data_IF_586271420174
#
_entry.id   IF_586271420174
#
_cell.length_a   1.000
_cell.length_b   1.000
_cell.length_c   1.000
_cell.angle_alpha   90.00
_cell.angle_beta   90.00
_cell.angle_gamma   90.00
#
_symmetry.space_group_name_H-M   'P 1'
#
loop_
_entity.id
_entity.type
_entity.pdbx_description
1 polymer ?
#
# COMPACT_ATOMS: atom_id res chain seq x y z
N UNK A 1 -27.76 1.02 20.70
CA UNK A 1 -27.35 2.34 20.28
C UNK A 1 -28.37 2.93 19.26
N UNK A 2 -28.81 4.82 19.03
CA UNK A 2 -29.57 5.43 18.70
C UNK A 2 -29.67 5.66 16.64
N UNK A 3 -30.05 4.99 16.12
CA UNK A 3 -29.62 4.50 14.76
C UNK A 3 -29.23 6.30 13.47
N UNK A 4 -29.58 6.99 14.85
CA UNK A 4 -28.87 8.79 14.06
C UNK A 4 -27.71 8.34 14.03
N UNK A 5 -27.17 8.52 16.08
CA UNK A 5 -26.19 8.70 16.31
C UNK A 5 -24.79 7.69 15.35
N UNK A 6 -25.51 6.26 15.26
CA UNK A 6 -24.23 5.42 14.58
C UNK A 6 -24.13 5.77 12.97
N UNK A 7 -25.56 6.36 12.49
CA UNK A 7 -25.00 6.85 10.72
C UNK A 7 -23.98 8.18 10.93
N UNK A 8 -24.39 9.07 11.64
CA UNK A 8 -23.61 10.25 12.16
C UNK A 8 -22.12 9.77 12.44
N UNK A 9 -22.33 8.80 13.12
CA UNK A 9 -20.14 7.89 13.45
C UNK A 9 -19.98 7.64 12.51
N UNK A 10 -20.85 7.13 11.76
CA UNK A 10 -19.79 6.61 10.39
C UNK A 10 -19.37 7.23 9.37
N UNK A 11 -20.07 8.38 9.21
CA UNK A 11 -20.04 9.45 8.17
C UNK A 11 -18.52 10.31 8.39
N UNK A 12 -18.66 10.43 10.20
CA UNK A 12 -17.46 11.22 10.41
C UNK A 12 -16.19 10.05 10.34
N UNK A 13 -16.41 8.95 10.20
CA UNK A 13 -15.24 8.12 10.24
C UNK A 13 -15.18 7.77 8.81
N UNK A 14 -15.90 8.20 8.14
CA UNK A 14 -15.53 8.08 6.80
C UNK A 14 -14.69 9.19 5.97
N UNK A 15 -14.77 10.43 6.30
CA UNK A 15 -14.51 11.59 6.53
C UNK A 15 -12.95 11.66 6.68
N UNK A 16 -13.03 10.98 7.93
CA UNK A 16 -11.55 11.13 8.51
C UNK A 16 -10.77 9.80 8.00
N UNK A 17 -11.37 8.76 7.57
CA UNK A 17 -10.50 7.88 7.28
C UNK A 17 -10.13 8.68 5.28
N UNK A 18 -10.59 9.08 4.49
CA UNK A 18 -10.37 9.28 3.29
C UNK A 18 -9.31 10.54 3.72
N UNK A 19 -9.44 11.31 4.51
CA UNK A 19 -8.67 12.61 4.86
C UNK A 19 -7.16 11.80 5.04
N UNK A 20 -7.03 11.28 5.74
CA UNK A 20 -5.75 10.71 6.62
C UNK A 20 -5.39 9.70 5.52
N UNK A 21 -5.79 8.91 5.03
CA UNK A 21 -5.54 8.42 3.86
C UNK A 21 -4.60 8.95 2.64
N UNK A 22 -5.20 10.32 2.39
CA UNK A 22 -4.22 11.40 1.79
C UNK A 22 -3.07 11.57 2.06
N UNK A 23 -3.29 12.15 3.26
CA UNK A 23 -1.90 12.92 3.88
C UNK A 23 -0.79 11.72 4.31
N UNK A 24 -1.18 10.52 4.80
CA UNK A 24 -0.43 9.59 5.00
C UNK A 24 0.43 8.68 3.48
N UNK A 25 -0.51 8.72 2.63
CA UNK A 25 0.11 8.30 1.43
C UNK A 25 1.15 9.63 0.82
N UNK A 26 0.94 10.28 0.49
CA UNK A 26 1.65 11.58 0.31
C UNK A 26 2.82 11.52 1.44
N UNK A 27 2.94 11.71 2.91
CA UNK A 27 4.39 11.55 3.55
C UNK A 27 4.76 10.48 3.07
N UNK A 28 4.37 9.26 3.03
CA UNK A 28 4.98 8.19 2.54
C UNK A 28 5.84 8.18 1.43
N UNK A 29 5.11 8.81 0.22
CA UNK A 29 5.55 9.52 -0.83
C UNK A 29 7.05 10.54 -1.37
N UNK A 30 6.68 10.80 0.15
CA UNK A 30 7.88 12.38 0.40
C UNK A 30 9.06 11.74 1.00
N UNK A 31 8.97 10.81 1.66
CA UNK A 31 9.83 10.06 2.73
C UNK A 31 10.86 9.22 1.17
N UNK A 32 9.83 8.61 0.80
CA UNK A 32 10.62 7.63 -0.68
C UNK A 32 11.48 8.23 -1.47
N UNK A 33 10.75 9.87 -2.24
CA UNK A 33 11.66 10.60 -2.39
C UNK A 33 12.54 11.41 -1.73
N UNK A 34 12.83 11.55 -0.91
CA UNK A 34 13.99 12.25 0.11
C UNK A 34 15.25 11.05 0.00
N UNK A 35 14.53 9.64 0.58
CA UNK A 35 15.27 8.60 0.45
C UNK A 35 16.47 8.09 -1.54
N UNK A 36 15.33 8.54 -2.11
CA UNK A 36 15.87 8.05 -3.44
C UNK A 36 17.11 9.04 -3.70
N UNK A 37 17.12 10.49 -3.05
CA UNK A 37 17.90 11.48 -3.27
C UNK A 37 19.36 11.12 -2.31
N UNK A 38 19.17 10.95 -0.93
CA UNK A 38 20.18 10.68 -0.30
C UNK A 38 20.62 9.37 -0.27
N UNK A 39 20.67 8.33 -0.60
CA UNK A 39 20.92 7.11 -0.66
C UNK A 39 21.65 6.98 -2.28
N UNK A 40 21.72 7.76 -3.10
CA UNK A 40 22.26 7.66 -4.41
C UNK A 40 22.10 6.46 -5.39
N UNK A 41 21.20 5.76 -4.85
CA UNK A 41 21.00 4.27 -5.05
C UNK A 41 20.12 4.29 -6.63
N UNK A 42 19.52 5.15 -6.69
CA UNK A 42 18.50 5.32 -8.03
C UNK A 42 19.20 6.22 -9.49
N UNK A 43 20.68 5.08 -9.75
CA UNK A 43 21.22 5.27 -11.09
C UNK A 43 21.11 4.47 -11.43
N UNK A 44 19.94 3.35 -11.71
CA UNK A 44 20.58 2.16 -12.41
C UNK A 44 20.55 2.47 -14.31
N UNK A 45 19.89 3.67 -14.66
CA UNK A 45 19.17 4.24 -15.86
C UNK A 45 20.27 5.07 -16.12
N UNK A 46 21.16 5.85 -15.34
CA UNK A 46 22.06 6.81 -15.20
C UNK A 46 21.46 7.77 -15.76
N UNK A 47 20.41 8.23 -14.84
CA UNK A 47 19.28 9.37 -15.01
C UNK A 47 19.65 10.49 -13.57
N UNK A 48 20.15 10.05 -12.58
CA UNK A 48 20.49 11.33 -11.42
C UNK A 48 22.58 11.41 -12.09
N UNK A 49 22.74 10.45 -12.68
CA UNK A 49 25.06 10.82 -13.01
C UNK A 49 25.24 10.05 -14.06
N UNK A 50 25.81 11.27 -14.58
CA UNK A 50 26.63 11.13 -15.87
C UNK A 50 28.43 10.69 -15.66
N UNK A 51 28.79 9.54 -16.45
CA UNK A 51 30.05 9.55 -16.37
C UNK A 51 30.51 10.12 -17.74
N UNK A 52 31.78 10.78 -16.71
CA UNK A 52 32.99 11.53 -17.74
C UNK A 52 33.72 10.86 -17.73
N UNK A 53 34.83 10.70 -19.17
CA UNK A 53 35.94 10.27 -19.10
C UNK A 53 36.68 11.92 -19.26
N UNK A 54 38.00 12.04 -18.21
CA UNK A 54 38.60 13.11 -18.36
C UNK A 54 39.39 13.03 -19.51
N UNK A 55 40.13 12.39 -20.17
CA UNK A 55 40.86 12.04 -20.88
C UNK A 55 40.89 10.45 -21.83
N UNK A 56 41.29 10.28 -22.88
CA UNK A 56 41.37 8.89 -23.64
C UNK A 56 42.82 8.03 -23.55
N UNK A 57 43.26 8.07 -22.26
CA UNK A 57 44.26 6.99 -21.90
C UNK A 57 43.67 5.40 -21.13
N UNK A 58 44.03 4.66 -20.75
CA UNK A 58 43.82 3.07 -20.91
C UNK A 58 43.62 3.51 -19.36
N UNK A 59 44.22 4.14 -18.57
CA UNK A 59 44.04 3.92 -17.60
C UNK A 59 43.61 5.40 -16.58
N UNK A 60 42.57 6.28 -17.42
CA UNK A 60 41.80 7.27 -16.91
C UNK A 60 41.25 7.02 -15.62
N UNK A 61 41.17 7.70 -14.53
CA UNK A 61 40.02 7.33 -13.73
C UNK A 61 38.32 8.11 -14.41
N UNK A 62 37.34 7.19 -14.00
CA UNK A 62 35.81 7.67 -14.74
C UNK A 62 35.27 8.46 -13.62
N UNK A 63 35.19 9.83 -14.08
CA UNK A 63 34.89 11.04 -13.19
C UNK A 63 32.97 10.50 -13.13
N UNK A 64 32.38 10.37 -12.28
CA UNK A 64 30.87 10.23 -11.80
C UNK A 64 30.41 11.27 -11.18
N UNK A 65 29.90 12.03 -11.64
CA UNK A 65 28.85 13.22 -11.78
C UNK A 65 27.50 13.81 -11.86
N UNK A 66 27.02 14.65 -10.77
CA UNK A 66 25.57 14.39 -10.93
C UNK A 66 25.01 15.13 -12.08
N UNK A 67 24.51 14.41 -12.82
CA UNK A 67 23.66 15.17 -13.76
C UNK A 67 23.09 16.51 -13.69
N UNK A 68 23.00 17.72 -14.68
CA UNK A 68 22.59 19.03 -14.28
C UNK A 68 21.72 19.31 -15.23
N UNK A 69 20.50 19.53 -15.27
CA UNK A 69 19.29 20.46 -15.91
C UNK A 69 19.36 21.77 -16.14
N UNK A 70 18.62 22.30 -16.98
CA UNK A 70 18.63 23.93 -17.73
C UNK A 70 19.40 24.42 -17.43
N UNK A 71 20.70 23.99 -18.83
CA UNK A 71 22.30 24.51 -18.61
C UNK A 71 22.73 24.69 -17.25
N UNK A 72 22.27 23.45 -16.41
CA UNK A 72 23.46 23.83 -15.25
C UNK A 72 22.96 24.24 -13.61
N UNK A 73 21.34 24.99 -14.11
CA UNK A 73 20.90 25.73 -13.02
C UNK A 73 19.81 24.48 -12.01
N UNK A 74 20.22 23.46 -12.39
CA UNK A 74 19.52 22.30 -11.52
C UNK A 74 20.20 20.99 -11.70
N UNK A 75 21.00 20.69 -10.36
CA UNK A 75 21.57 19.07 -10.11
C UNK A 75 21.05 18.10 -9.19
N UNK A 76 20.93 17.22 -9.84
CA UNK A 76 20.31 16.09 -9.71
C UNK A 76 21.41 15.57 -7.87
N UNK A 77 22.24 16.35 -7.28
CA UNK A 77 23.05 16.31 -6.27
C UNK A 77 22.29 17.17 -5.26
N UNK A 78 21.73 18.38 -5.72
CA UNK A 78 21.06 19.21 -4.26
C UNK A 78 19.73 19.17 -4.85
N UNK A 79 19.09 18.75 -6.12
CA UNK A 79 17.58 19.43 -5.91
C UNK A 79 16.92 17.84 -6.78
N UNK A 80 15.81 17.50 -5.93
CA UNK A 80 14.89 16.12 -6.57
C UNK A 80 14.09 16.71 -7.57
N UNK A 81 13.55 17.91 -7.24
CA UNK A 81 12.43 18.42 -8.48
C UNK A 81 13.13 18.96 -10.12
N UNK A 82 14.72 18.30 -10.22
CA UNK A 82 14.91 19.01 -11.62
C UNK A 82 14.51 17.80 -12.46
N UNK A 83 13.87 18.56 -13.11
CA UNK A 83 13.11 17.85 -14.85
C UNK A 83 13.32 18.78 -15.96
N UNK A 84 13.93 18.04 -17.22
CA UNK A 84 13.64 18.74 -18.12
C UNK A 84 13.20 17.54 -19.34
N UNK A 85 12.33 18.10 -20.49
CA UNK A 85 11.63 17.93 -21.44
C UNK A 85 12.59 16.38 -21.89
N UNK A 86 11.60 15.72 -22.00
CA UNK A 86 11.78 14.47 -22.82
C UNK A 86 12.75 14.41 -24.29
N UNK A 87 13.31 14.17 -24.65
CA UNK A 87 13.86 14.58 -26.19
C UNK A 87 15.00 13.70 -26.66
N UNK A 88 14.62 13.43 -28.14
CA UNK A 88 16.01 12.57 -28.76
C UNK A 88 16.65 13.38 -29.47
N UNK A 89 17.77 12.99 -29.35
CA UNK A 89 19.55 13.39 -29.33
C UNK A 89 20.12 12.57 -30.82
N UNK A 90 20.73 13.55 -31.30
CA UNK A 90 21.46 12.83 -32.89
C UNK A 90 22.60 12.53 -31.76
N UNK A 91 23.35 12.12 -32.80
CA UNK A 91 24.94 11.19 -32.58
C UNK A 91 25.88 12.69 -32.18
N UNK A 92 25.26 13.89 -32.98
CA UNK A 92 26.10 15.09 -32.08
C UNK A 92 25.52 15.93 -30.85
N UNK A 93 24.23 14.78 -30.64
CA UNK A 93 24.11 15.71 -29.31
C UNK A 93 23.18 17.03 -29.41
N UNK A 94 22.67 16.94 -30.66
CA UNK A 94 21.85 18.06 -30.85
C UNK A 94 20.26 17.37 -30.67
N UNK A 95 18.87 18.35 -30.12
CA UNK A 95 17.87 18.04 -30.13
C UNK A 95 17.16 17.40 -31.97
N UNK A 96 17.03 16.54 -31.67
CA UNK A 96 16.31 16.05 -32.84
C UNK A 96 14.81 16.05 -32.74
N UNK A 97 14.16 16.01 -31.68
CA UNK A 97 12.28 16.38 -31.50
C UNK A 97 12.32 15.97 -30.02
N UNK A 98 11.68 16.70 -29.40
CA UNK A 98 10.88 17.22 -28.19
C UNK A 98 9.69 16.33 -27.68
N UNK A 99 9.40 15.43 -26.77
CA UNK A 99 8.36 15.53 -26.15
C UNK A 99 7.43 15.75 -25.55
N UNK A 100 6.50 16.75 -25.77
CA UNK A 100 5.62 17.39 -24.85
C UNK A 100 4.78 16.61 -23.73
N UNK A 101 5.19 17.04 -22.60
CA UNK A 101 4.33 16.39 -21.51
C UNK A 101 4.98 15.48 -20.69
N UNK A 102 5.99 14.92 -21.40
CA UNK A 102 7.13 13.37 -20.74
C UNK A 102 8.26 14.51 -20.50
N UNK A 103 8.35 14.28 -18.96
CA UNK A 103 9.59 14.89 -18.52
C UNK A 103 10.91 13.92 -17.79
N UNK A 104 12.09 14.10 -18.24
CA UNK A 104 12.95 13.06 -17.54
C UNK A 104 13.76 14.00 -16.60
N UNK A 105 13.76 13.27 -15.06
CA UNK A 105 14.02 13.97 -14.15
C UNK A 105 15.40 13.23 -14.08
N UNK A 106 15.98 14.14 -12.65
CA UNK A 106 17.08 13.26 -12.31
C UNK A 106 16.93 11.68 -11.47
N UNK A 107 15.63 11.65 -11.20
CA UNK A 107 14.83 10.45 -10.73
C UNK A 107 13.75 10.09 -11.49
N UNK A 108 13.59 8.53 -11.58
CA UNK A 108 12.59 7.95 -12.04
C UNK A 108 10.99 8.66 -11.76
N UNK A 109 11.17 8.35 -10.58
CA UNK A 109 9.66 9.00 -9.99
C UNK A 109 9.45 10.38 -10.30
N UNK A 110 10.11 10.99 -10.44
CA UNK A 110 10.04 12.61 -10.39
C UNK A 110 9.32 12.58 -12.25
N UNK A 111 9.94 12.28 -12.78
CA UNK A 111 10.11 11.99 -14.44
C UNK A 111 8.34 11.44 -14.70
N UNK A 112 8.17 10.83 -13.60
CA UNK A 112 6.67 10.07 -13.62
C UNK A 112 5.75 10.79 -13.21
N UNK A 113 6.29 11.79 -12.07
CA UNK A 113 5.25 12.57 -10.96
C UNK A 113 4.53 13.68 -12.20
N UNK A 114 6.18 14.41 -12.82
CA UNK A 114 5.69 15.50 -13.84
C UNK A 114 5.20 15.04 -15.32
N UNK A 115 5.06 13.68 -15.55
CA UNK A 115 4.30 13.35 -16.77
C UNK A 115 2.51 13.47 -16.39
N UNK A 116 2.37 14.22 -18.25
CA UNK A 116 0.92 14.29 -17.96
C UNK A 116 0.43 13.54 -19.71
N UNK A 117 -0.55 12.52 -19.10
CA UNK A 117 -0.90 11.34 -20.03
C UNK A 117 -1.70 12.11 -21.15
N UNK A 118 -1.88 13.21 -21.48
CA UNK A 118 -2.58 14.26 -22.55
C UNK A 118 -1.73 13.59 -23.84
N UNK A 119 -0.60 13.44 -23.99
CA UNK A 119 0.17 12.81 -25.10
C UNK A 119 -0.21 11.54 -25.77
N UNK A 120 -0.65 10.84 -24.99
CA UNK A 120 -1.21 9.51 -25.14
C UNK A 120 -2.65 9.91 -25.99
N UNK A 121 -3.60 10.77 -25.42
CA UNK A 121 -5.08 10.57 -26.06
C UNK A 121 -5.04 11.48 -27.41
N UNK A 122 -3.33 11.71 -28.13
CA UNK A 122 -3.66 12.85 -29.30
C UNK A 122 -2.59 11.77 -30.18
N UNK A 123 -3.60 11.53 -31.60
CA UNK A 123 -3.37 10.93 -32.73
C UNK A 123 -2.06 11.45 -33.13
N UNK A 124 -2.23 13.24 -33.83
CA UNK A 124 -1.06 13.59 -34.21
C UNK A 124 0.45 13.74 -33.68
N UNK A 125 -0.08 13.77 -32.41
CA UNK A 125 1.49 13.73 -31.41
C UNK A 125 2.26 12.44 -31.68
N UNK A 126 1.45 11.32 -31.39
CA UNK A 126 2.16 9.87 -31.53
C UNK A 126 2.76 9.75 -32.62
N UNK A 127 1.60 10.03 -34.07
CA UNK A 127 2.10 9.67 -35.32
C UNK A 127 3.70 10.19 -35.34
N UNK A 128 3.94 12.13 -35.13
CA UNK A 128 4.92 12.53 -35.20
C UNK A 128 5.90 12.01 -33.87
N UNK A 129 6.18 11.71 -32.78
CA UNK A 129 6.93 10.45 -32.27
C UNK A 129 7.31 9.47 -33.31
N UNK A 130 6.26 8.63 -33.89
CA UNK A 130 7.00 7.67 -34.91
C UNK A 130 7.87 7.59 -35.84
N UNK A 131 7.45 8.97 -36.52
CA UNK A 131 8.10 9.54 -37.22
C UNK A 131 9.58 10.35 -37.21
N UNK A 132 9.76 10.52 -35.99
CA UNK A 132 11.01 10.85 -35.15
C UNK A 132 11.58 9.68 -34.83
N UNK A 133 10.98 8.24 -34.46
CA UNK A 133 12.11 7.32 -34.09
C UNK A 133 12.66 6.88 -35.55
N UNK A 134 11.49 7.03 -36.17
CA UNK A 134 11.96 6.16 -37.38
C UNK A 134 13.14 6.59 -38.41
N UNK A 135 13.65 7.59 -38.16
CA UNK A 135 14.82 7.92 -38.73
C UNK A 135 16.39 7.07 -38.71
N UNK A 136 15.84 5.50 -38.83
CA UNK A 136 16.90 4.97 -39.17
C UNK A 136 16.99 4.00 -40.35
N UNK A 137 16.80 5.09 -41.36
CA UNK A 137 17.83 4.07 -42.63
C UNK A 137 17.34 4.82 -43.85
N UNK A 138 18.63 5.65 -44.31
CA UNK A 138 18.52 6.38 -45.16
C UNK A 138 18.31 6.01 -46.63
N UNK A 139 18.27 4.71 -46.53
CA UNK A 139 18.13 3.63 -47.94
C UNK A 139 16.70 2.99 -48.04
N UNK A 140 15.82 2.85 -46.54
CA UNK A 140 14.38 2.25 -46.48
C UNK A 140 13.65 3.09 -47.24
N UNK A 141 13.62 3.37 -48.64
CA UNK A 141 12.09 4.26 -48.77
C UNK A 141 11.07 3.62 -48.30
N UNK A 142 10.33 4.48 -47.50
CA UNK A 142 8.84 4.57 -46.96
C UNK A 142 8.32 3.00 -46.61
N UNK A 143 8.42 2.34 -45.38
CA UNK A 143 7.60 1.86 -44.49
C UNK A 143 6.73 3.06 -44.56
N UNK A 144 5.18 2.28 -45.61
CA UNK A 144 3.78 3.46 -44.77
C UNK A 144 4.02 2.60 -43.65
N UNK A 145 4.32 3.23 -42.65
CA UNK A 145 3.63 2.45 -41.56
C UNK A 145 1.95 3.27 -41.18
N UNK A 146 1.30 2.39 -41.81
CA UNK A 146 -0.22 2.19 -41.71
C UNK A 146 -0.68 1.48 -40.07
N UNK A 147 -0.01 1.84 -39.38
CA UNK A 147 -0.92 2.06 -38.06
C UNK A 147 -1.60 2.71 -37.67
N UNK A 148 -3.00 2.01 -38.00
CA UNK A 148 -4.34 2.63 -37.65
C UNK A 148 -4.64 2.68 -36.15
N UNK A 149 -3.66 3.75 -35.70
CA UNK A 149 -3.79 4.17 -34.11
C UNK A 149 -4.78 5.19 -33.97
N UNK A 150 -5.90 4.49 -33.50
CA UNK A 150 -6.81 4.93 -33.11
C UNK A 150 -6.44 5.58 -31.43
N UNK A 151 -6.56 7.32 -31.56
CA UNK A 151 -6.11 7.33 -30.18
C UNK A 151 -7.31 6.64 -29.18
N UNK A 152 -6.62 6.80 -27.71
CA UNK A 152 -7.39 6.35 -26.65
C UNK A 152 -8.82 7.38 -26.31
N UNK A 153 -9.79 7.22 -26.50
CA UNK A 153 -10.65 7.96 -26.03
C UNK A 153 -10.66 8.41 -24.51
N UNK A 154 -10.46 9.80 -24.32
CA UNK A 154 -10.51 10.06 -23.17
C UNK A 154 -12.00 10.29 -22.30
N UNK A 155 -12.86 9.59 -21.83
CA UNK A 155 -14.11 9.07 -20.99
C UNK A 155 -13.88 10.58 -19.90
N UNK A 156 -14.02 11.62 -20.52
CA UNK A 156 -14.15 12.89 -19.83
C UNK A 156 -15.49 12.83 -18.85
N UNK A 157 -16.53 12.17 -18.76
CA UNK A 157 -17.79 12.12 -18.47
C UNK A 157 -17.50 11.37 -16.97
N UNK A 158 -16.77 9.94 -17.02
CA UNK A 158 -16.81 9.30 -15.63
C UNK A 158 -15.59 9.38 -15.19
N UNK A 159 -14.08 10.31 -15.28
CA UNK A 159 -13.21 10.86 -14.85
C UNK A 159 -13.68 12.16 -13.79
N UNK A 160 -12.69 12.17 -12.89
CA UNK A 160 -12.80 14.27 -12.49
C UNK A 160 -11.76 14.56 -12.70
N UNK A 161 -10.77 13.49 -13.29
CA UNK A 161 -9.55 14.61 -13.61
C UNK A 161 -9.36 14.99 -15.24
N UNK A 162 -8.98 15.79 -14.81
CA UNK A 162 -8.44 16.67 -16.61
C UNK A 162 -7.24 15.91 -17.39
N UNK A 163 -7.77 15.93 -18.54
CA UNK A 163 -6.49 15.38 -19.77
C UNK A 163 -5.25 15.90 -19.50
N UNK A 164 -5.07 17.51 -19.37
CA UNK A 164 -3.72 17.97 -19.10
C UNK A 164 -3.07 17.82 -17.51
N UNK A 165 -3.86 16.98 -16.21
CA UNK A 165 -3.47 16.58 -14.86
C UNK A 165 -2.08 15.67 -15.67
N UNK A 166 -1.32 15.94 -14.07
CA UNK A 166 -0.12 15.12 -14.60
C UNK A 166 -0.41 13.97 -13.24
N UNK A 167 0.31 12.84 -13.52
CA UNK A 167 0.29 11.91 -12.42
C UNK A 167 0.41 12.14 -11.06
N UNK A 168 1.72 13.11 -10.77
CA UNK A 168 1.20 14.08 -8.88
C UNK A 168 0.08 14.59 -8.77
N UNK A 169 -0.45 14.94 -9.45
CA UNK A 169 -1.89 15.40 -9.07
C UNK A 169 -3.42 14.26 -9.04
N UNK A 170 -2.79 13.40 -9.67
CA UNK A 170 -3.40 12.34 -10.15
C UNK A 170 -3.04 11.34 -9.00
N UNK A 171 -1.88 11.42 -8.54
CA UNK A 171 -1.55 10.56 -7.14
C UNK A 171 -1.73 10.73 -6.08
N UNK A 172 -1.71 12.10 -5.64
CA UNK A 172 -2.16 13.48 -4.71
C UNK A 172 -3.77 13.26 -4.28
N UNK A 173 -4.76 12.71 -5.40
CA UNK A 173 -5.73 12.36 -5.10
C UNK A 173 -6.29 10.36 -4.95
N UNK A 174 -4.86 9.99 -5.19
CA UNK A 174 -4.94 8.36 -4.84
C UNK A 174 -5.72 7.83 -5.90
N UNK A 175 -5.62 8.88 -7.23
CA UNK A 175 -6.31 8.05 -8.48
C UNK A 175 -7.58 8.03 -8.30
N UNK A 176 -8.37 8.38 -7.04
CA UNK A 176 -10.04 8.16 -6.81
C UNK A 176 -10.81 9.35 -7.50
N UNK A 177 -11.48 8.48 -8.71
CA UNK A 177 -12.42 9.75 -9.52
C UNK A 177 -13.42 9.91 -8.21
N UNK A 178 -14.23 8.95 -7.72
CA UNK A 178 -15.19 9.62 -6.82
C UNK A 178 -15.19 8.50 -5.39
N UNK A 179 -15.81 9.13 -4.64
CA UNK A 179 -15.67 8.23 -3.22
C UNK A 179 -17.58 7.70 -3.31
N UNK A 180 -17.97 6.44 -3.17
CA UNK A 180 -19.47 6.56 -3.54
C UNK A 180 -19.94 6.08 -2.04
N UNK A 181 -21.10 6.84 -1.88
CA UNK A 181 -21.86 7.06 -0.91
C UNK A 181 -22.66 6.04 -0.46
N UNK A 182 -22.76 4.78 -1.06
CA UNK A 182 -23.87 4.00 -1.00
C UNK A 182 -23.10 3.18 0.24
N UNK A 183 -23.70 2.99 1.42
CA UNK A 183 -23.36 2.70 2.60
C UNK A 183 -24.24 1.61 2.64
N UNK A 184 -23.75 0.34 2.53
CA UNK A 184 -24.13 -0.98 2.56
C UNK A 184 -24.35 -1.25 3.97
N UNK A 185 -25.25 -0.75 4.65
CA UNK A 185 -25.64 -0.90 6.03
C UNK A 185 -25.57 -2.63 6.55
N UNK A 186 -26.41 -3.46 5.37
CA UNK A 186 -26.24 -4.48 5.84
C UNK A 186 -26.13 -5.69 5.40
N UNK A 187 -25.07 -5.29 4.74
CA UNK A 187 -23.92 -5.73 4.38
C UNK A 187 -22.78 -5.85 5.53
N UNK A 188 -22.46 -4.81 5.77
CA UNK A 188 -21.50 -4.51 6.97
C UNK A 188 -21.87 -4.95 8.24
N UNK A 189 -23.62 -5.56 8.39
CA UNK A 189 -23.99 -5.93 9.53
C UNK A 189 -24.25 -7.21 9.66
N UNK A 190 -24.32 -8.12 8.10
CA UNK A 190 -24.39 -9.43 8.31
C UNK A 190 -22.31 -10.25 8.37
N UNK A 191 -21.82 -9.53 7.94
CA UNK A 191 -20.50 -9.73 8.19
C UNK A 191 -20.07 -9.36 9.40
N UNK A 192 -20.32 -8.52 9.99
CA UNK A 192 -19.90 -8.27 11.68
C UNK A 192 -21.07 -8.87 12.90
N UNK A 193 -21.81 -8.97 12.23
CA UNK A 193 -22.70 -9.97 13.03
C UNK A 193 -22.21 -11.40 13.76
N UNK A 194 -21.99 -11.03 15.20
CA UNK A 194 -21.17 -11.82 16.17
C UNK A 194 -22.43 -13.15 16.12
N UNK A 195 -21.60 -14.22 15.18
CA UNK A 195 -21.76 -15.53 15.32
C UNK A 195 -22.57 -16.26 16.90
N UNK A 196 -21.78 -15.57 17.85
CA UNK A 196 -22.30 -15.92 19.48
C UNK A 196 -22.64 -14.62 20.29
N UNK A 197 -23.68 -14.70 20.77
CA UNK A 197 -24.19 -13.32 21.70
C UNK A 197 -23.61 -13.89 22.91
N UNK A 198 -22.46 -13.02 23.47
CA UNK A 198 -22.02 -13.44 24.69
C UNK A 198 -22.46 -12.23 25.62
N UNK A 199 -23.63 -12.86 26.39
CA UNK A 199 -23.62 -12.00 27.84
C UNK A 199 -23.05 -12.30 28.64
N UNK A 200 -22.53 -10.90 28.85
CA UNK A 200 -22.15 -10.76 30.09
C UNK A 200 -22.58 -10.55 31.11
N UNK A 201 -23.53 -11.63 31.90
CA UNK A 201 -24.42 -11.55 33.27
C UNK A 201 -23.03 -10.60 34.11
N UNK A 202 -23.07 -9.10 34.76
CA UNK A 202 -22.59 -8.75 35.65
C UNK A 202 -23.01 -9.36 36.82
N UNK A 203 -22.70 -10.50 36.98
CA UNK A 203 -23.37 -10.97 38.53
C UNK A 203 -22.60 -10.25 39.35
N UNK A 204 -22.96 -9.38 40.47
CA UNK A 204 -21.90 -8.88 41.34
C UNK A 204 -21.97 -10.05 42.55
N UNK A 205 -20.31 -10.12 42.67
CA UNK A 205 -20.06 -11.22 43.19
C UNK A 205 -20.30 -10.79 44.92
N UNK A 206 -21.27 -11.64 44.87
CA UNK A 206 -21.96 -11.63 46.66
C UNK A 206 -20.74 -12.39 47.54
N UNK A 207 -20.21 -11.31 48.75
CA UNK A 207 -18.90 -11.72 49.15
C UNK A 207 -19.50 -12.67 50.18
N UNK A 208 -21.05 -12.55 50.68
CA UNK A 208 -21.58 -13.59 51.66
C UNK A 208 -21.25 -15.11 50.90
N UNK A 209 -21.81 -15.28 49.67
CA UNK A 209 -22.59 -15.98 48.71
C UNK A 209 -21.12 -17.50 48.92
N UNK A 210 -20.21 -16.78 48.44
CA UNK A 210 -18.59 -17.07 47.75
C UNK A 210 -18.13 -18.07 49.59
N UNK A 211 -18.44 -17.03 50.18
CA UNK A 211 -18.17 -17.89 51.92
C UNK A 211 -19.13 -18.73 52.14
N UNK A 212 -20.70 -18.91 51.56
CA UNK A 212 -21.33 -19.87 52.27
C UNK A 212 -20.63 -20.61 51.47
N UNK A 213 -20.19 -20.88 50.77
CA UNK A 213 -19.79 -22.26 49.45
C UNK A 213 -18.62 -22.88 49.78
N UNK A 214 -17.74 -21.68 50.55
CA UNK A 214 -16.09 -22.57 51.44
C UNK A 214 -16.20 -23.30 52.49
N UNK A 215 -17.24 -22.22 52.89
CA UNK A 215 -18.15 -23.76 54.43
C UNK A 215 -18.61 -24.81 53.81
N UNK A 216 -19.53 -24.63 53.50
CA UNK A 216 -20.48 -26.19 52.48
C UNK A 216 -19.62 -26.80 51.91
N UNK A 217 -18.52 -26.32 51.40
CA UNK A 217 -17.63 -27.72 50.90
C UNK A 217 -16.73 -27.96 51.57
N UNK A 218 -16.09 -27.43 52.77
CA UNK A 218 -15.43 -28.28 53.51
C UNK A 218 -15.98 -28.79 54.86
N UNK A 219 -17.16 -28.64 55.38
CA UNK A 219 -18.37 -28.99 55.94
C UNK A 219 -18.33 -30.93 55.38
N UNK A 220 -19.15 -30.04 54.23
CA UNK A 220 -19.43 -31.71 53.36
C UNK A 220 -18.83 -32.36 53.32
N UNK A 221 -17.19 -32.36 52.30
CA UNK A 221 -15.68 -33.11 52.38
C UNK A 221 -15.47 -33.72 53.71
N UNK A 222 -16.03 -33.13 55.09
CA UNK A 222 -15.53 -33.49 56.29
C UNK A 222 -16.45 -34.50 56.66
N UNK A 223 -17.18 -34.40 56.47
CA UNK A 223 -18.49 -34.99 57.09
C UNK A 223 -18.66 -36.14 56.10
N UNK A 224 -18.43 -36.24 54.49
CA UNK A 224 -18.56 -37.53 53.38
C UNK A 224 -17.24 -37.92 53.88
N UNK A 225 -16.11 -37.54 54.26
CA UNK A 225 -14.97 -38.27 54.23
C UNK A 225 -15.18 -39.34 55.33
N UNK A 226 -15.69 -38.58 56.47
CA UNK A 226 -15.73 -39.57 57.84
C UNK A 226 -16.91 -40.55 57.66
N UNK A 227 -17.72 -40.79 56.76
CA UNK A 227 -18.75 -41.58 56.61
C UNK A 227 -18.32 -42.37 55.70
N UNK A 228 -17.79 -42.24 54.81
CA UNK A 228 -17.01 -42.94 53.24
C UNK A 228 -15.92 -44.00 53.97
N UNK A 229 -14.99 -43.52 54.61
CA UNK A 229 -13.78 -44.16 55.07
C UNK A 229 -14.21 -45.42 55.86
N UNK A 230 -14.87 -45.34 56.71
CA UNK A 230 -15.83 -46.49 57.92
C UNK A 230 -16.45 -47.33 56.77
N UNK A 231 -17.29 -47.12 56.05
CA UNK A 231 -18.15 -48.10 54.69
C UNK A 231 -16.97 -48.78 53.91
N UNK A 232 -16.44 -48.43 53.68
CA UNK A 232 -14.74 -48.78 52.23
C UNK A 232 -14.40 -49.46 53.50
N UNK A 233 -13.64 -49.34 54.80
CA UNK A 233 -12.90 -50.02 55.79
C UNK A 233 -13.38 -51.23 55.91
N UNK A 234 -14.92 -51.37 56.59
CA UNK A 234 -16.05 -52.31 56.29
C UNK A 234 -15.92 -53.43 55.54
N UNK A 235 -15.91 -52.81 53.99
CA UNK A 235 -16.03 -53.40 53.06
C UNK A 235 -14.90 -54.34 52.54
N UNK A 236 -13.62 -53.51 52.62
CA UNK A 236 -12.46 -54.50 52.35
C UNK A 236 -12.13 -55.52 53.85
N UNK A 237 -12.74 -54.97 54.66
CA UNK A 237 -12.68 -56.52 56.24
C UNK A 237 -13.53 -57.35 55.83
N UNK A 238 -14.42 -57.34 54.95
CA UNK A 238 -15.51 -58.80 54.31
C UNK A 238 -15.19 -59.13 53.19
N UNK A 239 -14.62 -58.63 52.42
CA UNK A 239 -13.62 -58.66 51.13
C UNK A 239 -12.74 -59.68 51.71
N UNK A 240 -11.68 -59.42 53.01
CA UNK A 240 -10.89 -59.92 53.35
C UNK A 240 -11.04 -61.64 53.83
N UNK A 241 -12.07 -61.45 54.86
CA UNK A 241 -13.05 -62.41 55.72
C UNK A 241 -13.30 -63.37 54.62
N UNK A 242 -14.11 -62.74 53.90
CA UNK A 242 -14.56 -64.05 52.70
C UNK A 242 -13.37 -64.90 51.59
N UNK A 243 -12.42 -64.30 51.41
CA UNK A 243 -11.05 -64.69 50.60
C UNK A 243 -10.74 -65.63 52.02
N UNK A 244 -10.38 -65.50 53.12
CA UNK A 244 -9.90 -66.36 54.22
C UNK A 244 -10.78 -67.63 54.22
N UNK A 245 -12.24 -67.65 54.20
CA UNK A 245 -13.33 -68.95 53.98
C UNK A 245 -12.89 -69.79 53.23
N UNK A 246 -12.44 -69.76 52.25
CA UNK A 246 -11.86 -70.36 51.38
C UNK A 246 -10.83 -70.33 51.23
N UNK A 247 -9.96 -70.70 52.16
CA UNK A 247 -8.54 -71.82 52.33
C UNK A 247 -8.43 -72.42 53.31
N UNK A 248 -9.97 -72.75 54.37
CA UNK A 248 -9.58 -74.20 54.91
C UNK A 248 -10.71 -75.25 54.24
#
# INVERSE_FOLDING_TARGET
>A
MPPILFKTQIEMTLILFQKLTSILFDRQLQIFRYISVGHGLISHLGVSLELKLDRIAIDDPVLVIPKTHNNGTCSCATSINCVELASFYNLTHDIVYTIENIYTGCFLLESILHLSLSYFFSNSRMINLMKATNRGDSNSSTLPLTIDISPLEFPSSISNFNINDTIETMVYQLFIDSWSNETLYERYYNVCAPKKCIYLKKKRLNVIYAVTIFLTVIDGLSLGLRSVIPLFVRLLYKLGNRICALCS
#
